data_IF_167341865881
#
_entry.id   IF_167341865881
#
_cell.length_a   1.000
_cell.length_b   1.000
_cell.length_c   1.000
_cell.angle_alpha   90.00
_cell.angle_beta   90.00
_cell.angle_gamma   90.00
#
_symmetry.space_group_name_H-M   'P 1'
#
loop_
_entity.id
_entity.type
_entity.pdbx_description
1 polymer ?
#
# COMPACT_ATOMS: atom_id res chain seq x y z
N UNK A 1 -4.97 -21.22 15.92
CA UNK A 1 -5.21 -19.38 16.24
C UNK A 1 -6.08 -19.48 14.91
N UNK A 2 -7.03 -18.68 15.15
CA UNK A 2 -8.34 -18.33 13.77
C UNK A 2 -7.41 -17.28 12.71
N UNK A 3 -7.17 -16.82 11.72
CA UNK A 3 -7.00 -15.74 10.95
C UNK A 3 -7.86 -15.95 9.91
N UNK A 4 -7.99 -14.51 8.84
CA UNK A 4 -8.86 -14.13 8.17
C UNK A 4 -8.39 -15.41 6.93
N UNK A 5 -8.91 -15.40 6.12
CA UNK A 5 -9.61 -16.94 5.29
C UNK A 5 -8.18 -16.69 4.13
N UNK A 6 -7.70 -15.18 3.45
CA UNK A 6 -6.78 -15.42 2.84
C UNK A 6 -5.25 -15.71 3.45
N UNK A 7 -5.42 -15.19 4.72
CA UNK A 7 -4.01 -15.10 4.80
C UNK A 7 -3.44 -16.96 5.20
N UNK A 8 -4.61 -17.78 4.67
CA UNK A 8 -4.04 -19.81 4.81
C UNK A 8 -3.75 -20.05 3.64
N UNK A 9 -3.32 -18.98 2.57
CA UNK A 9 -3.13 -19.46 1.33
C UNK A 9 -1.70 -19.58 0.79
N UNK A 10 -0.90 -19.00 1.63
CA UNK A 10 1.09 -19.61 1.95
C UNK A 10 1.68 -19.15 3.27
N UNK A 11 2.59 -19.26 3.22
CA UNK A 11 3.92 -18.64 4.38
C UNK A 11 4.01 -17.32 4.42
N UNK A 12 4.43 -16.82 2.87
CA UNK A 12 4.19 -15.11 2.98
C UNK A 12 2.96 -14.23 3.20
N UNK A 13 1.72 -14.73 2.58
CA UNK A 13 0.43 -14.24 3.14
C UNK A 13 0.29 -14.20 4.44
N UNK A 14 0.43 -15.71 5.51
CA UNK A 14 0.07 -15.91 6.96
C UNK A 14 1.26 -14.69 7.67
N UNK A 15 2.53 -14.63 7.36
CA UNK A 15 3.53 -13.57 7.75
C UNK A 15 3.14 -12.16 7.55
N UNK A 16 2.62 -12.03 6.20
CA UNK A 16 2.38 -10.32 6.14
C UNK A 16 1.23 -9.93 6.83
N UNK A 17 -0.05 -11.27 6.97
CA UNK A 17 -1.58 -10.89 8.08
C UNK A 17 -1.29 -10.95 9.05
N UNK A 18 0.00 -11.39 10.07
CA UNK A 18 0.30 -11.59 11.37
C UNK A 18 1.13 -10.97 12.23
N UNK A 19 2.29 -10.04 10.80
CA UNK A 19 2.75 -8.91 11.90
C UNK A 19 2.74 -7.93 11.43
N UNK A 20 2.15 -7.33 9.91
CA UNK A 20 1.67 -6.05 9.17
C UNK A 20 0.49 -5.50 8.63
N UNK A 21 -0.35 -6.52 8.58
CA UNK A 21 -1.86 -5.94 7.65
C UNK A 21 -2.28 -5.53 9.20
N UNK A 22 -2.84 -4.42 8.88
CA UNK A 22 -3.42 -3.69 9.62
C UNK A 22 -3.18 -3.15 11.06
N UNK A 23 -1.64 -2.98 11.01
CA UNK A 23 -0.53 -2.26 12.09
C UNK A 23 -0.56 -0.82 11.21
N UNK A 24 -0.86 0.04 12.34
CA UNK A 24 -0.59 1.32 12.23
C UNK A 24 0.89 1.78 11.57
N UNK A 25 0.83 2.61 10.35
CA UNK A 25 2.28 2.54 9.97
C UNK A 25 2.00 4.29 9.52
N UNK A 26 3.10 4.72 10.92
CA UNK A 26 3.58 6.22 10.35
C UNK A 26 5.08 6.69 9.70
N UNK A 27 5.73 5.86 9.03
CA UNK A 27 7.10 6.34 8.57
C UNK A 27 6.36 6.07 7.40
N UNK A 28 7.35 7.84 6.59
CA UNK A 28 7.11 8.24 5.27
C UNK A 28 7.54 6.69 4.20
N UNK A 29 8.30 6.19 4.75
CA UNK A 29 9.24 5.63 3.49
C UNK A 29 8.31 4.15 3.13
N UNK A 30 7.96 3.64 4.52
CA UNK A 30 7.21 2.68 4.19
C UNK A 30 5.67 2.76 3.96
N UNK A 31 5.23 3.95 3.92
CA UNK A 31 3.91 4.43 3.06
C UNK A 31 3.80 4.94 1.90
N UNK A 32 4.78 4.82 1.57
CA UNK A 32 5.46 4.97 0.10
C UNK A 32 5.42 3.53 -0.23
N UNK A 33 6.31 2.61 0.34
CA UNK A 33 6.21 1.25 -0.01
C UNK A 33 5.24 0.66 -0.23
N UNK A 34 4.21 0.58 0.47
CA UNK A 34 2.65 0.39 0.50
C UNK A 34 1.84 0.82 -0.58
N UNK A 35 2.03 2.17 -0.79
CA UNK A 35 1.38 2.55 -1.95
C UNK A 35 1.96 2.51 -3.58
N UNK A 36 3.01 2.04 -3.15
CA UNK A 36 3.88 1.06 -4.73
C UNK A 36 3.30 -0.12 -5.23
N UNK A 37 3.02 -0.74 -3.84
CA UNK A 37 3.22 -2.18 -4.16
C UNK A 37 1.73 -2.31 -4.41
N UNK A 38 1.04 -1.88 -3.57
CA UNK A 38 -0.79 -1.51 -3.86
C UNK A 38 -1.00 -1.12 -5.57
N UNK A 39 -0.22 -0.04 -5.83
CA UNK A 39 -0.72 0.26 -7.14
C UNK A 39 -0.26 -0.72 -8.29
N UNK A 40 1.48 -1.70 -8.07
CA UNK A 40 1.73 -3.06 -8.65
C UNK A 40 0.42 -3.84 -8.77
N UNK A 41 -0.19 -4.03 -7.51
CA UNK A 41 -1.07 -5.22 -7.35
C UNK A 41 -2.22 -5.70 -8.44
N UNK A 42 -2.65 -3.88 -9.04
CA UNK A 42 -3.57 -4.35 -9.94
C UNK A 42 -3.49 -5.06 -11.21
N UNK A 43 -4.65 -5.28 -10.96
CA UNK A 43 -4.41 -6.78 -12.19
C UNK A 43 -3.84 -8.15 -11.49
N UNK A 44 -3.37 -8.01 -10.32
CA UNK A 44 -2.72 -9.40 -9.94
C UNK A 44 -3.26 -9.88 -8.49
N UNK A 45 -2.73 -10.77 -8.31
CA UNK A 45 -2.70 -11.20 -6.98
C UNK A 45 -1.94 -11.15 -5.94
N UNK A 46 -2.45 -10.13 -4.60
CA UNK A 46 -1.43 -10.05 -3.69
C UNK A 46 -0.34 -11.28 -3.04
N UNK A 47 -0.33 -12.08 -3.54
CA UNK A 47 0.79 -13.33 -3.28
C UNK A 47 1.80 -12.58 -4.10
N UNK A 48 1.11 -12.52 -5.67
CA UNK A 48 2.57 -11.95 -6.64
C UNK A 48 3.20 -10.73 -6.45
N UNK A 49 2.72 -10.26 -5.74
CA UNK A 49 3.45 -8.78 -5.15
C UNK A 49 4.13 -9.11 -3.81
N UNK A 50 3.77 -9.98 -2.79
CA UNK A 50 4.86 -10.58 -1.78
C UNK A 50 5.65 -11.35 -2.06
N UNK A 51 5.46 -11.77 -3.07
CA UNK A 51 7.00 -12.66 -3.92
C UNK A 51 7.78 -12.23 -4.46
N UNK A 52 7.86 -10.24 -4.85
CA UNK A 52 8.11 -9.97 -5.39
C UNK A 52 9.18 -8.53 -4.46
N UNK A 53 8.26 -8.47 -3.28
CA UNK A 53 8.88 -7.57 -2.33
C UNK A 53 10.02 -6.95 -2.36
N UNK A 54 10.49 -8.41 -2.04
CA UNK A 54 12.39 -8.15 -1.55
C UNK A 54 13.10 -7.37 -3.15
N UNK A 55 12.33 -8.00 -4.52
CA UNK A 55 12.96 -7.29 -5.74
C UNK A 55 12.56 -5.85 -6.10
N UNK A 56 11.25 -5.75 -5.47
CA UNK A 56 11.31 -3.95 -5.56
C UNK A 56 11.67 -3.17 -4.25
N UNK A 57 11.90 -3.77 -3.15
CA UNK A 57 13.22 -2.66 -2.30
C UNK A 57 14.42 -2.74 -3.12
N UNK A 58 15.27 -3.42 -3.45
CA UNK A 58 16.37 -3.92 -4.37
C UNK A 58 16.50 -2.58 -5.46
N UNK A 59 15.17 -2.83 -6.20
CA UNK A 59 15.20 -2.22 -7.60
C UNK A 59 14.68 -0.84 -7.50
N UNK A 60 14.13 -0.04 -6.12
CA UNK A 60 13.21 0.95 -5.96
C UNK A 60 13.91 1.61 -4.89
N UNK A 61 15.26 1.31 -4.55
CA UNK A 61 16.24 1.91 -3.65
C UNK A 61 15.85 1.78 -2.10
N UNK A 62 15.30 0.92 -1.66
CA UNK A 62 14.65 0.51 -0.61
C UNK A 62 13.56 1.62 -0.21
N UNK A 63 12.95 1.79 -1.68
CA UNK A 63 11.76 3.02 -1.43
C UNK A 63 11.98 4.10 -1.01
N UNK A 64 13.18 4.73 -1.14
CA UNK A 64 13.91 6.38 -1.21
C UNK A 64 12.79 7.00 -1.87
N UNK A 65 12.31 8.01 -1.37
CA UNK A 65 11.65 8.62 -2.35
C UNK A 65 12.19 9.85 -3.03
N UNK A 66 13.01 10.28 -2.50
CA UNK A 66 14.16 11.10 -3.24
C UNK A 66 15.06 10.67 -4.74
N UNK A 67 15.29 9.29 -4.06
CA UNK A 67 16.07 8.63 -5.10
C UNK A 67 15.26 8.24 -6.48
N UNK A 68 13.81 7.62 -6.00
CA UNK A 68 12.98 6.81 -6.94
C UNK A 68 12.69 8.03 -8.06
N UNK A 69 12.06 9.05 -7.24
CA UNK A 69 11.72 10.62 -8.00
C UNK A 69 12.77 11.09 -9.30
N UNK A 70 14.00 10.72 -8.81
CA UNK A 70 15.10 11.14 -10.12
C UNK A 70 15.57 9.79 -10.79
N UNK A 71 14.34 9.07 -11.13
CA UNK A 71 15.12 7.93 -12.00
C UNK A 71 14.78 8.66 -13.56
N UNK A 72 15.41 8.07 -14.08
CA UNK A 72 15.70 8.09 -15.82
C UNK A 72 15.13 7.19 -16.46
N UNK A 73 15.16 7.18 -17.76
CA UNK A 73 14.70 6.65 -18.95
C UNK A 73 15.49 5.03 -18.85
N UNK A 74 16.72 5.67 -18.43
CA UNK A 74 17.85 4.35 -18.12
C UNK A 74 17.69 3.17 -17.09
N UNK A 75 17.26 3.86 -15.98
CA UNK A 75 16.72 3.36 -15.22
C UNK A 75 15.43 2.64 -15.56
N UNK A 76 14.39 3.24 -16.18
CA UNK A 76 13.30 2.58 -16.55
C UNK A 76 13.65 1.59 -17.08
N UNK A 77 14.99 0.78 -18.24
CA UNK A 77 15.02 0.24 -19.22
C UNK A 77 15.48 -0.91 -18.23
N UNK A 78 16.10 -0.25 -17.17
CA UNK A 78 16.95 -1.53 -15.93
C UNK A 78 15.59 -2.24 -15.50
N UNK A 79 14.54 -1.77 -14.35
CA UNK A 79 13.22 -1.96 -14.36
C UNK A 79 12.81 -3.20 -14.89
N UNK A 80 12.38 -2.64 -16.41
CA UNK A 80 11.98 -3.59 -17.61
C UNK A 80 12.37 -5.11 -17.73
N UNK A 81 13.61 -4.85 -17.38
CA UNK A 81 14.53 -5.74 -17.81
C UNK A 81 14.52 -6.75 -16.02
N UNK A 82 14.29 -6.20 -15.35
CA UNK A 82 14.54 -7.34 -13.68
C UNK A 82 13.54 -7.89 -13.62
N UNK A 83 13.42 -9.14 -13.71
CA UNK A 83 12.59 -10.06 -13.27
C UNK A 83 12.20 -10.53 -11.76
N UNK A 84 12.98 -9.50 -10.77
CA UNK A 84 12.35 -9.48 -9.61
C UNK A 84 11.39 -8.43 -9.22
N UNK A 85 10.88 -7.91 -10.11
CA UNK A 85 9.62 -7.14 -10.22
C UNK A 85 8.33 -7.52 -11.21
N UNK A 86 7.43 -6.63 -11.23
CA UNK A 86 6.10 -6.73 -12.22
C UNK A 86 6.78 -5.86 -13.55
N UNK A 87 7.41 -6.47 -14.48
CA UNK A 87 7.66 -5.72 -15.70
C UNK A 87 6.75 -5.36 -16.66
N UNK A 88 5.78 -4.05 -16.12
CA UNK A 88 5.07 -2.93 -16.21
C UNK A 88 5.32 -1.72 -16.55
N UNK A 89 5.78 -1.03 -17.82
CA UNK A 89 6.34 0.05 -18.14
C UNK A 89 5.33 0.68 -17.42
N UNK A 90 3.90 1.15 -17.44
CA UNK A 90 2.70 2.41 -16.91
C UNK A 90 2.78 1.92 -15.44
N UNK A 91 3.23 0.88 -14.81
CA UNK A 91 3.33 0.62 -13.54
C UNK A 91 4.77 1.72 -12.65
N UNK A 92 5.82 1.14 -13.43
CA UNK A 92 7.28 1.65 -13.28
C UNK A 92 7.36 2.97 -13.52
N UNK A 93 6.86 3.69 -14.73
CA UNK A 93 6.55 5.27 -14.83
C UNK A 93 5.53 5.84 -13.63
N UNK A 94 4.37 5.14 -13.47
CA UNK A 94 3.84 5.78 -12.56
C UNK A 94 4.47 5.95 -11.15
N UNK A 95 5.09 4.57 -10.63
CA UNK A 95 6.17 4.94 -9.44
C UNK A 95 6.70 6.00 -9.27
N UNK A 96 7.48 6.29 -10.65
CA UNK A 96 8.52 7.52 -10.34
C UNK A 96 7.62 9.19 -10.14
N UNK A 97 6.47 8.91 -11.05
CA UNK A 97 5.81 9.83 -11.04
C UNK A 97 4.99 10.27 -9.54
N UNK A 98 4.70 9.48 -9.32
CA UNK A 98 4.31 8.91 -7.58
C UNK A 98 5.20 9.67 -6.46
N UNK A 99 6.34 9.35 -6.59
CA UNK A 99 7.55 9.67 -5.65
C UNK A 99 7.58 11.14 -5.77
N UNK A 100 7.27 11.68 -7.17
CA UNK A 100 7.29 13.12 -7.51
C UNK A 100 6.56 13.97 -6.79
N UNK A 101 4.83 13.66 -7.03
CA UNK A 101 3.98 13.80 -6.33
C UNK A 101 3.89 13.80 -4.76
N UNK A 102 4.76 12.73 -4.25
CA UNK A 102 5.44 12.58 -2.71
C UNK A 102 5.81 13.67 -1.94
N UNK A 103 6.76 13.89 -2.69
CA UNK A 103 7.69 15.26 -1.96
C UNK A 103 6.84 16.34 -2.25
N UNK A 104 5.88 16.48 -3.09
CA UNK A 104 5.47 17.78 -2.84
C UNK A 104 4.30 17.77 -2.01
N UNK A 105 3.66 16.52 -2.06
CA UNK A 105 2.86 16.74 -0.60
C UNK A 105 3.40 16.69 0.81
N UNK A 106 4.74 16.41 1.10
CA UNK A 106 5.83 15.88 1.90
C UNK A 106 5.94 17.60 2.44
N UNK A 107 6.40 18.66 1.12
CA UNK A 107 6.33 20.00 1.12
C UNK A 107 5.60 20.30 1.89
N UNK A 108 4.09 20.28 1.79
CA UNK A 108 2.74 20.98 1.80
C UNK A 108 2.37 20.78 3.23
N UNK A 109 2.24 19.48 3.15
CA UNK A 109 1.94 18.89 4.74
C UNK A 109 2.79 18.51 6.09
N UNK A 110 4.36 19.29 5.59
CA UNK A 110 5.41 18.50 6.44
C UNK A 110 5.74 17.03 6.39
N UNK A 111 4.85 16.13 6.20
CA UNK A 111 4.73 14.86 6.25
C UNK A 111 3.97 13.81 5.22
N UNK A 112 4.34 13.26 4.42
CA UNK A 112 3.22 12.17 3.52
C UNK A 112 2.01 11.68 4.91
N UNK A 113 2.57 11.30 5.87
CA UNK A 113 1.83 10.70 7.52
C UNK A 113 0.81 11.76 7.36
N UNK A 114 1.40 12.45 7.86
CA UNK A 114 0.56 14.11 8.36
C UNK A 114 -1.17 13.77 7.10
N UNK A 115 -0.33 14.15 5.75
CA UNK A 115 -1.53 14.07 4.69
C UNK A 115 -2.53 12.77 4.32
N UNK A 116 -2.09 11.91 4.58
CA UNK A 116 -2.63 10.55 4.29
C UNK A 116 -3.86 9.94 5.46
N UNK A 117 -3.06 10.31 6.40
CA UNK A 117 -3.82 10.23 7.99
C UNK A 117 -5.02 10.87 8.26
N UNK A 118 -5.15 12.25 7.73
CA UNK A 118 -6.52 12.85 7.72
C UNK A 118 -7.30 12.57 7.30
N UNK A 119 -7.67 11.74 6.00
CA UNK A 119 -8.81 10.48 5.59
C UNK A 119 -9.42 9.54 6.57
N UNK A 120 -8.93 9.86 7.68
CA UNK A 120 -9.22 8.85 9.32
C UNK A 120 -9.19 9.77 10.09
N UNK A 121 -9.20 10.85 9.78
CA UNK A 121 -9.07 11.64 11.75
C UNK A 121 -7.86 11.38 12.11
N UNK A 122 -6.63 10.87 11.78
CA UNK A 122 -5.86 10.31 12.06
C UNK A 122 -5.76 9.48 13.34
N UNK A 123 -6.91 8.65 13.38
CA UNK A 123 -6.88 7.78 14.23
C UNK A 123 -7.63 6.03 13.37
N UNK A 124 -7.14 4.92 13.55
CA UNK A 124 -7.93 3.77 12.89
C UNK A 124 -9.16 3.44 13.11
N UNK A 125 -9.75 3.12 11.35
CA UNK A 125 -11.27 2.84 12.12
C UNK A 125 -11.01 1.34 12.05
N UNK A 126 -11.88 0.89 13.47
CA UNK A 126 -12.16 -0.30 13.46
C UNK A 126 -13.60 -0.67 13.06
N UNK A 127 -13.65 -1.56 11.98
CA UNK A 127 -14.85 -2.46 11.41
C UNK A 127 -15.14 -3.46 12.72
N UNK A 128 -16.24 -4.17 12.39
CA UNK A 128 -16.85 -5.18 13.01
C UNK A 128 -17.52 -6.33 11.97
N UNK A 129 -16.41 -6.94 11.44
CA UNK A 129 -16.76 -7.90 9.73
C UNK A 129 -17.15 -8.91 10.83
N UNK A 130 -18.21 -10.04 10.65
CA UNK A 130 -18.03 -11.35 11.06
C UNK A 130 -17.19 -12.34 9.58
N UNK A 131 -17.61 -11.89 8.41
CA UNK A 131 -16.88 -12.88 7.69
C UNK A 131 -16.26 -11.60 6.47
N UNK A 132 -15.30 -12.28 5.29
CA UNK A 132 -14.47 -11.65 4.57
C UNK A 132 -15.21 -10.84 3.46
N UNK A 133 -16.63 -11.95 3.16
CA UNK A 133 -17.26 -11.02 2.19
C UNK A 133 -18.03 -9.86 2.59
N UNK A 134 -18.22 -9.29 3.79
CA UNK A 134 -18.49 -8.30 4.44
C UNK A 134 -17.80 -7.43 4.05
N UNK A 135 -17.04 -7.19 3.71
CA UNK A 135 -15.47 -6.26 3.73
C UNK A 135 -15.83 -5.46 2.77
N UNK A 136 -16.32 -4.21 1.88
CA UNK A 136 -16.29 -3.53 0.52
C UNK A 136 -14.95 -3.52 0.30
N UNK A 137 -15.21 -3.32 -1.11
CA UNK A 137 -14.15 -3.16 -2.17
C UNK A 137 -13.52 -2.05 -1.86
N UNK A 138 -14.07 -0.74 -1.56
CA UNK A 138 -13.71 0.65 -1.33
C UNK A 138 -15.40 1.29 -0.55
N UNK A 139 -14.80 2.66 -0.14
CA UNK A 139 -15.62 3.39 1.06
C UNK A 139 -15.60 4.41 0.54
N UNK A 140 -16.71 5.45 1.58
CA UNK A 140 -16.36 6.83 1.42
C UNK A 140 -15.12 8.04 1.56
N UNK A 141 -14.20 6.90 2.50
CA UNK A 141 -13.33 7.51 2.81
C UNK A 141 -11.89 7.43 1.46
N UNK A 142 -12.23 6.01 1.27
CA UNK A 142 -10.93 5.52 0.09
C UNK A 142 -11.57 6.61 -1.06
N UNK A 143 -13.03 6.89 -1.71
CA UNK A 143 -13.18 7.58 -2.44
C UNK A 143 -12.23 8.95 -2.40
N UNK A 144 -12.94 9.44 -1.53
CA UNK A 144 -11.93 11.01 -1.17
C UNK A 144 -10.79 10.81 -0.99
N UNK A 145 -9.88 10.00 -0.80
CA UNK A 145 -8.56 9.25 -0.65
C UNK A 145 -8.06 9.32 -2.19
N UNK A 146 -8.63 8.56 -3.00
CA UNK A 146 -8.64 8.30 -4.57
C UNK A 146 -8.77 9.50 -5.36
N UNK A 147 -9.86 10.35 -4.85
CA UNK A 147 -9.88 11.74 -5.46
C UNK A 147 -8.83 12.55 -5.22
N UNK A 148 -8.53 13.19 -4.05
CA UNK A 148 -7.26 13.64 -3.99
C UNK A 148 -6.02 13.27 -4.58
N UNK A 149 -5.66 11.85 -4.11
CA UNK A 149 -4.42 11.89 -4.64
C UNK A 149 -4.48 11.95 -5.81
N UNK A 150 -5.10 11.34 -6.79
CA UNK A 150 -5.60 11.94 -8.75
C UNK A 150 -5.02 13.68 -9.11
N UNK A 151 -5.80 14.07 -8.11
CA UNK A 151 -5.63 15.71 -8.30
C UNK A 151 -4.10 16.11 -7.91
N UNK A 152 -3.78 15.59 -7.26
CA UNK A 152 -1.94 15.45 -7.16
C UNK A 152 -1.34 14.54 -8.00
N UNK A 153 -1.88 14.53 -8.75
CA UNK A 153 -0.88 13.69 -9.95
C UNK A 153 -0.45 11.99 -9.94
N UNK A 154 -1.28 11.64 -8.41
CA UNK A 154 -0.88 10.13 -8.12
C UNK A 154 -1.61 9.22 -9.60
N UNK A 155 -0.93 8.03 -9.75
CA UNK A 155 -1.43 7.33 -10.68
C UNK A 155 -1.46 5.97 -9.69
N UNK A 156 -2.64 4.92 -10.44
CA UNK A 156 -2.74 3.96 -9.86
C UNK A 156 -3.23 3.63 -8.45
N UNK A 157 -4.06 5.07 -7.89
CA UNK A 157 -4.38 5.34 -6.89
C UNK A 157 -6.15 5.45 -6.77
N UNK A 158 -6.60 4.47 -7.30
CA UNK A 158 -8.27 4.21 -7.83
C UNK A 158 -8.98 3.97 -6.23
N UNK A 159 -10.05 3.86 -5.80
CA UNK A 159 -10.50 3.75 -5.16
C UNK A 159 -10.37 2.17 -3.94
N UNK A 160 -10.42 1.32 -4.89
CA UNK A 160 -10.39 -0.16 -4.42
C UNK A 160 -8.71 -0.30 -3.98
N UNK A 161 -8.07 0.70 -4.62
CA UNK A 161 -6.65 0.45 -4.24
C UNK A 161 -6.25 1.23 -2.96
N UNK A 162 -6.80 2.23 -3.45
CA UNK A 162 -6.68 3.31 -2.00
C UNK A 162 -7.38 2.52 -0.45
N UNK A 163 -8.61 1.77 -0.53
CA UNK A 163 -8.95 1.05 0.42
C UNK A 163 -7.60 0.33 0.83
N UNK A 164 -7.46 -0.83 -0.38
CA UNK A 164 -6.40 -1.74 -0.17
C UNK A 164 -5.44 -1.13 0.68
N UNK A 165 -4.91 -0.27 0.36
CA UNK A 165 -3.76 0.91 0.98
C UNK A 165 -4.07 1.07 2.09
N UNK A 166 -5.33 1.56 2.75
CA UNK A 166 -5.65 1.84 4.20
C UNK A 166 -5.80 0.76 4.96
N UNK A 167 -6.26 -0.46 4.68
CA UNK A 167 -6.30 -1.78 5.13
C UNK A 167 -4.96 -2.74 5.26
N UNK A 168 -3.44 -1.76 4.09
CA UNK A 168 -2.16 -2.22 4.44
C UNK A 168 -1.50 -1.51 5.40
N UNK A 169 -1.86 -0.33 5.67
CA UNK A 169 -1.28 0.48 6.74
C UNK A 169 -1.77 0.89 7.69
N UNK A 170 -2.91 -0.06 8.12
CA UNK A 170 -3.37 -0.06 9.44
C UNK A 170 -4.50 1.35 9.32
N UNK A 171 -4.77 1.96 8.32
CA UNK A 171 -5.89 2.78 8.39
C UNK A 171 -7.21 2.34 8.73
N UNK A 172 -7.26 1.29 8.03
CA UNK A 172 -8.77 0.37 9.00
C UNK A 172 -7.96 -0.56 9.21
N UNK A 173 -8.83 -1.77 10.58
CA UNK A 173 -8.94 -2.76 10.65
C UNK A 173 -9.95 -3.69 10.82
N UNK A 174 -9.97 -4.51 9.52
CA UNK A 174 -10.34 -5.14 9.03
C UNK A 174 -10.37 -6.24 8.69
N UNK A 175 -9.38 -6.96 9.93
CA UNK A 175 -9.78 -8.18 10.31
C UNK A 175 -10.98 -8.50 10.88
N UNK A 176 -11.58 -9.99 10.59
CA UNK A 176 -12.98 -10.49 10.82
C UNK A 176 -12.84 -10.64 12.74
N UNK A 177 -13.97 -10.28 13.06
CA UNK A 177 -13.56 -10.08 14.33
C UNK A 177 -13.61 -11.99 15.25
N UNK A 178 -13.52 -12.85 14.58
CA UNK A 178 -12.81 -14.28 15.45
C UNK A 178 -11.35 -13.94 15.09
N UNK A 179 -10.97 -13.67 13.99
CA UNK A 179 -9.18 -13.29 13.89
C UNK A 179 -8.23 -12.95 15.27
N UNK A 180 -7.42 -13.58 15.40
CA UNK A 180 -6.25 -13.20 16.70
C UNK A 180 -6.06 -11.54 17.13
N UNK A 181 -6.24 -11.26 15.40
CA UNK A 181 -5.90 -10.17 15.55
C UNK A 181 -6.51 -8.92 15.43
N UNK A 182 -7.65 -8.99 15.46
CA UNK A 182 -8.70 -8.07 15.42
C UNK A 182 -8.82 -7.48 16.57
N UNK A 183 -8.14 -8.21 17.62
CA UNK A 183 -8.40 -7.28 19.42
C UNK A 183 -7.01 -6.90 19.51
N UNK A 184 -5.70 -7.18 19.30
CA UNK A 184 -4.32 -7.25 18.93
C UNK A 184 -3.94 -6.59 18.07
N UNK A 185 -3.85 -4.84 17.23
CA UNK A 185 -3.26 -4.28 16.55
C UNK A 185 -1.93 -4.98 17.06
N UNK A 186 -0.86 -5.23 16.24
CA UNK A 186 0.50 -5.43 16.58
C UNK A 186 1.38 -4.52 16.59
N UNK A 187 1.97 -4.25 18.42
CA UNK A 187 2.34 -3.37 18.95
C UNK A 187 3.41 -2.50 18.06
#
# INVERSE_FOLDING_TARGET
MKRCEWADKGELERAYHDTEWGVAVHDDRRLFEFLILEGAQAGLSWSTVLKKREGYRKAFRDFDVAAVSGFSEGDVSMLLADPGIIRNRLKIRAAIGNAQAFLRVREEFGSFDRYIWRFVDGTPVRNAWSRMTEIPCSTPASDAMSEDLRKRGFKFVGSTICYAFMQAVGMVNDHVVECFRYGNPAR
#
